data_IF_461598155331
#
_entry.id   IF_461598155331
#
_cell.length_a   1.000
_cell.length_b   1.000
_cell.length_c   1.000
_cell.angle_alpha   90.00
_cell.angle_beta   90.00
_cell.angle_gamma   90.00
#
_symmetry.space_group_name_H-M   'P 1'
#
loop_
_entity.id
_entity.type
_entity.pdbx_description
1 polymer ?
#
# COMPACT_ATOMS: atom_id res chain seq x y z
N UNK A 1 -16.87 -29.80 14.51
CA UNK A 1 -15.83 -29.34 16.09
C UNK A 1 -15.05 -28.45 15.79
N UNK A 2 -14.67 -27.67 16.57
CA UNK A 2 -13.68 -26.51 16.97
C UNK A 2 -13.09 -26.04 15.57
N UNK A 3 -12.96 -24.16 15.60
CA UNK A 3 -12.14 -23.38 16.62
C UNK A 3 -13.28 -22.44 16.69
N UNK A 4 -13.47 -21.76 17.97
CA UNK A 4 -13.88 -20.57 18.26
C UNK A 4 -13.04 -19.49 18.04
N UNK A 5 -13.36 -18.38 16.95
CA UNK A 5 -12.76 -17.20 16.49
C UNK A 5 -12.45 -16.28 17.57
N UNK A 6 -11.77 -16.43 18.66
CA UNK A 6 -11.12 -15.59 19.56
C UNK A 6 -10.29 -14.55 19.09
N UNK A 7 -11.01 -13.38 18.21
CA UNK A 7 -10.18 -11.97 18.18
C UNK A 7 -9.56 -12.28 19.15
N UNK A 8 -8.04 -12.07 19.30
CA UNK A 8 -7.68 -11.29 20.35
C UNK A 8 -8.16 -9.85 20.05
N UNK A 9 -8.23 -8.77 21.38
CA UNK A 9 -8.38 -7.74 21.11
C UNK A 9 -7.43 -6.54 20.11
N UNK A 10 -7.69 -6.38 19.62
CA UNK A 10 -6.42 -5.64 18.41
C UNK A 10 -6.32 -4.44 19.06
N UNK A 11 -6.24 -3.61 19.91
CA UNK A 11 -5.90 -2.46 20.35
C UNK A 11 -4.67 -2.14 20.93
N UNK A 12 -4.61 -3.31 21.94
CA UNK A 12 -3.03 -3.89 22.77
C UNK A 12 -2.39 -4.16 22.22
N UNK A 13 -2.02 -5.29 21.32
CA UNK A 13 -0.51 -6.21 20.85
C UNK A 13 0.37 -5.10 19.90
N UNK A 14 -0.34 -4.43 18.99
CA UNK A 14 0.72 -3.48 18.30
C UNK A 14 1.25 -2.60 18.66
N UNK A 15 1.01 -2.18 20.05
CA UNK A 15 1.37 -0.95 20.89
C UNK A 15 3.01 -1.82 21.95
N UNK A 16 2.92 -3.22 22.08
CA UNK A 16 3.62 -3.74 22.91
C UNK A 16 4.48 -3.84 21.65
N UNK A 17 4.34 -5.08 21.09
CA UNK A 17 5.33 -5.47 19.45
C UNK A 17 4.75 -5.03 18.82
N UNK A 18 4.87 -3.76 17.81
CA UNK A 18 4.51 -3.29 16.48
C UNK A 18 5.58 -3.91 15.35
N UNK A 19 6.47 -4.62 15.07
CA UNK A 19 6.76 -5.36 14.63
C UNK A 19 6.35 -6.64 14.38
N UNK A 20 6.02 -7.60 15.85
CA UNK A 20 5.64 -8.83 15.47
C UNK A 20 4.29 -8.29 15.23
N UNK A 21 3.50 -8.09 15.36
CA UNK A 21 2.45 -7.17 14.85
C UNK A 21 1.86 -7.16 13.43
N UNK A 22 3.05 -6.33 13.10
CA UNK A 22 3.07 -6.34 11.19
C UNK A 22 3.75 -7.29 11.03
N UNK A 23 4.50 -8.16 11.31
CA UNK A 23 5.10 -9.55 10.37
C UNK A 23 3.88 -10.55 10.75
N UNK A 24 3.07 -10.84 11.81
CA UNK A 24 1.95 -11.37 11.37
C UNK A 24 0.84 -11.11 10.63
N UNK A 25 0.39 -9.76 10.52
CA UNK A 25 -0.79 -9.20 9.80
C UNK A 25 -0.17 -9.82 8.46
N UNK A 26 1.20 -9.41 7.98
CA UNK A 26 1.70 -9.23 6.49
C UNK A 26 1.32 -11.08 6.26
N UNK A 27 1.93 -11.84 7.21
CA UNK A 27 1.54 -13.35 6.49
C UNK A 27 0.02 -13.16 6.68
N UNK A 28 -0.53 -13.14 7.65
CA UNK A 28 -2.06 -13.40 6.95
C UNK A 28 -2.74 -12.67 5.79
N UNK A 29 -2.42 -11.67 5.27
CA UNK A 29 -2.61 -11.27 4.28
C UNK A 29 -2.00 -11.90 2.86
N UNK A 30 -0.97 -12.21 3.01
CA UNK A 30 0.09 -13.08 1.82
C UNK A 30 -1.38 -14.33 1.84
N UNK A 31 -1.35 -15.10 3.14
CA UNK A 31 -1.66 -16.86 2.90
C UNK A 31 -2.94 -16.61 2.54
N UNK A 32 -4.20 -15.24 2.65
CA UNK A 32 -5.41 -14.90 1.80
C UNK A 32 -5.11 -14.60 0.12
N UNK A 33 -4.43 -13.69 0.14
CA UNK A 33 -4.00 -13.58 -1.16
C UNK A 33 -3.01 -14.33 -2.26
N UNK A 34 -3.04 -15.98 -1.53
CA UNK A 34 -2.50 -17.32 -2.02
C UNK A 34 -3.46 -18.04 -2.67
N UNK A 35 -4.84 -17.60 -1.69
CA UNK A 35 -6.06 -18.57 -2.11
C UNK A 35 -6.35 -18.59 -3.89
N UNK A 36 -6.80 -19.74 -4.06
CA UNK A 36 -7.32 -20.31 -5.30
C UNK A 36 -8.16 -19.20 -5.55
N UNK A 37 -8.00 -18.77 -6.76
CA UNK A 37 -9.42 -17.67 -7.23
C UNK A 37 -9.54 -16.71 -6.86
N UNK A 38 -8.86 -16.17 -5.39
CA UNK A 38 -8.54 -15.16 -5.07
C UNK A 38 -8.87 -13.56 -6.23
N UNK A 39 -7.87 -14.04 -7.28
CA UNK A 39 -8.08 -12.74 -8.28
C UNK A 39 -9.15 -12.17 -8.77
N UNK A 40 -10.31 -13.38 -9.05
CA UNK A 40 -11.79 -12.94 -9.10
C UNK A 40 -12.79 -12.54 -8.44
N UNK A 41 -12.09 -13.04 -7.38
CA UNK A 41 -13.03 -13.23 -5.78
C UNK A 41 -13.49 -11.54 -6.02
N UNK A 42 -14.46 -11.05 -5.95
CA UNK A 42 -14.62 -9.50 -5.58
C UNK A 42 -14.78 -9.25 -4.10
N UNK A 43 -13.98 -8.11 -4.20
CA UNK A 43 -13.81 -7.51 -2.56
C UNK A 43 -14.72 -6.50 -2.53
N UNK A 44 -15.26 -6.07 -1.29
CA UNK A 44 -16.15 -4.92 -0.94
C UNK A 44 -14.55 -3.68 -0.11
N UNK A 45 -14.86 -2.79 -0.71
CA UNK A 45 -13.76 -1.30 -0.25
C UNK A 45 -14.64 -0.39 -0.10
N UNK A 46 -14.89 -0.28 1.04
CA UNK A 46 -16.34 0.60 1.47
C UNK A 46 -15.35 2.38 1.52
N UNK A 47 -14.07 2.06 1.83
CA UNK A 47 -13.09 3.54 1.12
C UNK A 47 -13.69 4.32 -0.03
N UNK A 48 -13.56 3.16 -0.68
CA UNK A 48 -14.20 3.63 -2.16
C UNK A 48 -15.09 4.22 -2.63
N UNK A 49 -16.34 4.70 -1.78
CA UNK A 49 -17.69 4.58 -1.36
C UNK A 49 -18.34 3.24 -1.30
N UNK A 50 -20.10 3.94 -1.45
CA UNK A 50 -21.15 2.79 -0.97
C UNK A 50 -21.30 2.22 -1.97
N UNK A 51 -21.28 0.65 -1.58
CA UNK A 51 -21.00 -0.60 -2.44
C UNK A 51 -19.90 -0.68 -3.65
N UNK A 52 -18.84 0.30 -2.84
CA UNK A 52 -17.69 -0.14 -4.07
C UNK A 52 -17.27 -1.65 -3.55
N UNK A 53 -17.03 -2.27 -5.32
CA UNK A 53 -16.52 -3.68 -5.29
C UNK A 53 -15.69 -3.87 -6.31
N UNK A 54 -14.81 -4.77 -6.38
CA UNK A 54 -13.35 -4.65 -6.88
C UNK A 54 -13.08 -6.24 -7.13
N UNK A 55 -12.77 -6.26 -8.63
CA UNK A 55 -11.79 -7.80 -8.06
C UNK A 55 -10.55 -8.09 -7.81
N UNK A 56 -10.51 -8.91 -6.70
CA UNK A 56 -9.30 -9.16 -6.25
C UNK A 56 -7.86 -8.39 -6.58
N UNK A 57 -7.55 -8.75 -7.96
CA UNK A 57 -6.45 -8.64 -8.62
C UNK A 57 -6.07 -6.77 -8.32
N UNK A 58 -7.48 -6.58 -8.87
CA UNK A 58 -7.60 -5.01 -8.21
C UNK A 58 -7.37 -4.50 -7.14
N UNK A 59 -8.21 -5.29 -6.28
CA UNK A 59 -8.05 -5.04 -4.58
C UNK A 59 -6.54 -5.17 -4.46
N UNK A 60 -5.90 -6.41 -4.41
CA UNK A 60 -4.48 -6.75 -4.50
C UNK A 60 -3.60 -5.79 -4.90
N UNK A 61 -4.19 -5.07 -6.02
CA UNK A 61 -3.34 -3.86 -6.34
C UNK A 61 -3.31 -2.53 -5.61
N UNK A 62 -4.31 -2.39 -5.42
CA UNK A 62 -4.29 -1.55 -4.49
C UNK A 62 -3.48 -1.46 -2.92
N UNK A 63 -3.77 -2.69 -2.68
CA UNK A 63 -2.85 -3.23 -0.96
C UNK A 63 -0.89 -2.91 -1.86
N UNK A 64 -0.54 -3.60 -3.17
CA UNK A 64 0.58 -3.33 -3.65
C UNK A 64 1.30 -2.30 -3.20
N UNK A 65 0.18 -1.41 -3.96
CA UNK A 65 0.67 0.08 -4.37
C UNK A 65 0.78 0.89 -2.81
N UNK A 66 0.07 0.61 -2.22
CA UNK A 66 0.23 1.26 -0.52
C UNK A 66 1.10 0.65 0.16
N UNK A 67 1.59 -0.71 0.08
CA UNK A 67 2.84 -1.08 0.35
C UNK A 67 4.11 -1.09 0.34
N UNK A 68 4.29 -0.85 -1.43
CA UNK A 68 5.52 -0.43 -1.84
C UNK A 68 5.94 0.71 -1.32
N UNK A 69 5.10 1.83 -1.59
CA UNK A 69 4.85 3.44 -1.26
C UNK A 69 5.22 3.25 0.49
N UNK A 70 4.37 2.87 0.90
CA UNK A 70 4.99 2.51 2.93
C UNK A 70 5.52 2.53 3.55
N UNK A 71 6.50 1.14 2.74
CA UNK A 71 7.69 0.77 2.96
C UNK A 71 8.97 1.56 2.77
N UNK A 72 8.71 2.29 1.42
CA UNK A 72 9.90 4.02 1.59
C UNK A 72 9.59 4.97 2.32
N UNK A 73 8.51 5.12 2.60
CA UNK A 73 8.09 6.11 3.84
C UNK A 73 8.76 5.46 4.46
N UNK A 74 8.91 4.22 5.70
CA UNK A 74 9.53 4.01 6.28
C UNK A 74 11.11 3.54 6.56
N UNK A 75 11.29 2.65 5.24
CA UNK A 75 13.04 2.99 4.76
C UNK A 75 13.69 4.74 4.85
N UNK A 76 13.00 5.53 3.95
CA UNK A 76 13.49 7.10 4.64
C UNK A 76 13.66 7.28 5.53
N UNK A 77 12.27 7.48 6.42
CA UNK A 77 12.46 7.83 8.02
C UNK A 77 13.82 7.24 9.15
N UNK A 78 14.36 5.83 8.28
CA UNK A 78 15.83 5.70 8.96
C UNK A 78 16.92 6.11 8.49
N UNK A 79 16.35 6.67 7.18
CA UNK A 79 17.95 6.73 6.56
C UNK A 79 18.24 5.66 5.73
N UNK A 80 17.32 4.74 5.80
CA UNK A 80 17.54 3.27 5.09
C UNK A 80 17.67 3.00 3.43
N UNK A 81 18.60 2.50 2.66
CA UNK A 81 18.25 2.20 1.33
C UNK A 81 17.22 1.52 1.20
N UNK A 82 15.99 1.93 0.08
CA UNK A 82 14.82 0.63 0.06
C UNK A 82 14.91 0.50 -1.55
N UNK A 83 15.31 -0.49 -1.91
CA UNK A 83 15.19 -0.97 -3.71
C UNK A 83 14.30 -2.16 -3.26
N UNK A 84 13.19 -1.96 -4.59
CA UNK A 84 12.36 -2.48 -5.18
C UNK A 84 12.92 -3.26 -6.72
N UNK A 85 12.76 -4.70 -6.77
CA UNK A 85 13.40 -5.90 -7.78
C UNK A 85 12.68 -5.10 -9.02
N UNK A 86 13.31 -4.92 -10.06
CA UNK A 86 12.46 -4.32 -11.64
C UNK A 86 11.68 -4.47 -12.13
N UNK A 87 11.03 -5.99 -11.68
CA UNK A 87 10.22 -6.62 -12.37
C UNK A 87 8.84 -6.18 -11.36
N UNK A 88 9.12 -5.31 -10.07
CA UNK A 88 8.23 -5.33 -8.88
C UNK A 88 8.02 -3.62 -9.29
N UNK A 89 8.77 -3.35 -9.83
CA UNK A 89 8.65 -1.52 -10.23
C UNK A 89 7.75 -1.94 -11.76
N UNK A 90 8.15 -2.17 -11.99
CA UNK A 90 7.75 -2.78 -14.10
C UNK A 90 5.74 -2.91 -13.92
N UNK A 91 5.66 -4.29 -12.78
CA UNK A 91 4.18 -4.41 -12.94
C UNK A 91 3.63 -3.09 -11.83
N UNK A 92 4.65 -2.39 -10.97
CA UNK A 92 3.81 -1.15 -9.44
C UNK A 92 3.60 0.49 -10.64
N UNK A 93 4.41 0.65 -11.94
CA UNK A 93 3.95 1.85 -12.16
C UNK A 93 2.76 2.10 -12.73
N UNK A 94 2.29 1.23 -13.67
CA UNK A 94 0.70 1.16 -14.43
C UNK A 94 -0.30 1.70 -13.02
N UNK A 95 -0.27 0.80 -12.27
CA UNK A 95 -0.91 1.11 -11.43
C UNK A 95 -0.83 2.13 -10.22
N UNK A 96 0.12 2.61 -10.19
CA UNK A 96 0.33 4.23 -9.54
C UNK A 96 -0.26 5.15 -10.39
N UNK A 97 0.68 5.35 -11.67
CA UNK A 97 -0.05 6.02 -13.03
C UNK A 97 -1.53 6.10 -13.14
N UNK A 98 -2.08 5.30 -12.75
CA UNK A 98 -3.92 5.04 -13.05
C UNK A 98 -4.53 5.92 -11.77
N UNK A 99 -4.27 6.43 -10.87
CA UNK A 99 -4.54 6.98 -9.73
C UNK A 99 -4.47 8.17 -10.10
N UNK A 100 -5.73 8.75 -10.40
CA UNK A 100 -5.62 10.51 -10.84
C UNK A 100 -5.39 11.34 -9.65
N UNK A 101 -4.30 12.58 -10.46
CA UNK A 101 -4.13 13.45 -9.81
C UNK A 101 -5.13 14.73 -9.74
N UNK A 102 -4.64 16.15 -9.14
CA UNK A 102 -5.50 17.39 -9.46
C UNK A 102 -6.34 17.54 -8.57
N UNK A 103 -7.13 17.86 -8.92
CA UNK A 103 -8.25 18.91 -7.82
C UNK A 103 -9.11 17.83 -6.97
N UNK A 104 -8.83 16.20 -7.40
CA UNK A 104 -9.65 14.77 -6.44
C UNK A 104 -8.64 15.01 -5.12
N UNK A 105 -7.22 15.49 -5.02
CA UNK A 105 -6.41 14.88 -4.28
C UNK A 105 -6.50 16.38 -2.92
N UNK A 106 -7.84 17.46 -3.00
CA UNK A 106 -7.62 17.98 -1.91
C UNK A 106 -9.09 18.13 -1.59
N UNK A 107 -9.61 16.86 -1.72
CA UNK A 107 -10.73 16.43 -0.61
C UNK A 107 -10.12 16.03 0.84
N UNK A 108 -11.12 15.81 1.68
CA UNK A 108 -10.64 15.30 3.01
C UNK A 108 -10.28 14.57 3.20
N UNK A 109 -10.25 12.85 2.51
CA UNK A 109 -9.93 12.05 2.63
C UNK A 109 -9.25 11.30 1.22
N UNK A 110 -8.16 11.44 1.21
CA UNK A 110 -7.48 11.04 -0.18
C UNK A 110 -6.08 10.14 0.71
N UNK A 111 -5.86 9.54 -0.13
CA UNK A 111 -5.17 8.45 0.23
C UNK A 111 -3.26 8.57 -0.15
N UNK A 112 -3.68 9.25 -0.80
CA UNK A 112 -1.91 10.20 -1.54
C UNK A 112 -1.99 11.36 -1.54
N UNK A 113 -0.80 12.75 -1.12
CA UNK A 113 -0.72 14.17 -1.70
C UNK A 113 -0.82 14.00 -3.06
N UNK A 114 -0.59 15.44 -3.11
CA UNK A 114 -0.66 15.67 -4.92
C UNK A 114 1.11 15.43 -5.54
N UNK A 115 0.85 15.37 -6.78
CA UNK A 115 2.06 14.96 -7.62
C UNK A 115 2.97 15.95 -7.27
N UNK A 116 4.41 15.92 -6.99
CA UNK A 116 5.26 16.38 -7.02
C UNK A 116 5.76 16.76 -8.18
N UNK A 117 6.00 17.75 -8.54
CA UNK A 117 6.66 18.22 -10.17
C UNK A 117 7.98 18.42 -10.34
N UNK A 118 8.90 17.24 -10.14
CA UNK A 118 10.84 16.89 -10.53
C UNK A 118 10.63 16.33 -11.00
N UNK A 119 11.97 15.79 -11.48
CA UNK A 119 12.83 15.19 -12.65
C UNK A 119 13.14 13.61 -11.70
N UNK A 120 12.55 12.63 -12.35
CA UNK A 120 12.63 10.90 -11.58
C UNK A 120 14.44 10.64 -12.72
N UNK A 121 14.89 9.75 -11.46
CA UNK A 121 15.95 9.47 -12.21
C UNK A 121 15.82 7.55 -12.29
N UNK A 122 14.75 7.58 -11.92
CA UNK A 122 14.02 5.94 -11.54
C UNK A 122 12.52 6.13 -11.95
N UNK A 123 11.95 4.32 -12.29
CA UNK A 123 10.92 4.35 -12.91
C UNK A 123 9.68 4.24 -11.35
N UNK A 124 10.78 3.79 -10.07
CA UNK A 124 10.13 3.96 -8.82
C UNK A 124 10.11 5.29 -8.53
N UNK A 125 10.91 6.49 -8.63
CA UNK A 125 11.24 7.57 -8.14
C UNK A 125 9.73 8.51 -9.13
N UNK A 126 9.40 8.00 -10.66
CA UNK A 126 8.68 8.93 -10.98
C UNK A 126 6.95 8.31 -9.94
N UNK A 127 6.96 6.82 -9.44
CA UNK A 127 6.01 6.03 -8.66
C UNK A 127 5.75 7.14 -7.44
N UNK A 128 6.65 7.43 -6.48
CA UNK A 128 6.62 8.19 -5.54
C UNK A 128 6.63 9.89 -5.71
N UNK A 129 7.08 10.03 -6.57
CA UNK A 129 6.32 11.75 -6.89
C UNK A 129 5.39 12.06 -7.70
N UNK A 130 4.79 10.88 -8.42
CA UNK A 130 3.23 10.78 -8.56
C UNK A 130 2.17 11.02 -7.07
N UNK A 131 2.85 10.15 -6.46
CA UNK A 131 1.73 10.13 -4.84
C UNK A 131 2.82 10.99 -3.92
N UNK A 132 3.24 12.40 -4.46
CA UNK A 132 3.58 13.29 -3.55
C UNK A 132 4.66 12.88 -2.46
N UNK A 133 5.65 12.44 -2.55
CA UNK A 133 6.92 11.73 -2.16
C UNK A 133 7.88 12.53 -2.62
N UNK A 134 9.16 12.54 -2.11
CA UNK A 134 10.33 13.61 -2.41
C UNK A 134 11.37 12.36 -2.99
N UNK A 135 11.60 11.84 -3.31
CA UNK A 135 12.53 10.53 -3.81
C UNK A 135 13.79 11.56 -2.87
N UNK A 136 14.42 12.57 -2.58
CA UNK A 136 15.81 12.78 -2.08
C UNK A 136 14.94 13.30 -0.74
N UNK A 137 14.09 13.29 0.19
CA UNK A 137 13.82 13.48 1.19
C UNK A 137 14.57 12.60 2.68
N UNK A 138 15.24 13.56 3.47
CA UNK A 138 15.61 13.09 4.40
C UNK A 138 15.29 13.63 5.84
N UNK A 139 15.61 12.72 6.69
CA UNK A 139 14.81 13.51 8.57
C UNK A 139 15.81 14.59 8.33
N UNK A 140 15.20 15.62 9.14
CA UNK A 140 16.00 17.17 9.46
C UNK A 140 17.07 16.56 10.33
#
# INVERSE_FOLDING_TARGET
MNRPGTSRPWPTLWRADPAGSYTAAAHDVLDAFAADGVMETTFALPEFGPNATFPGALAIGFHFVDYAVHGWDVAASMGARYELPDDVVTALLPLVMAIPDGDVRDAAAVPFDRAVNASAATDFEKALLHLGRRPNWRQP
#
